data_IF_948419974349
#
_entry.id   IF_948419974349
#
_cell.length_a   1.000
_cell.length_b   1.000
_cell.length_c   1.000
_cell.angle_alpha   90.00
_cell.angle_beta   90.00
_cell.angle_gamma   90.00
#
_symmetry.space_group_name_H-M   'P 1'
#
loop_
_entity.id
_entity.type
_entity.pdbx_description
1 polymer ?
#
# COMPACT_ATOMS: atom_id res chain seq x y z
N UNK A 1 -11.94 61.75 -60.39
CA UNK A 1 -10.98 61.94 -59.14
C UNK A 1 -11.47 61.34 -57.90
N UNK A 2 -11.77 59.75 -57.87
CA UNK A 2 -12.18 59.28 -56.53
C UNK A 2 -10.91 58.47 -55.97
N UNK A 3 -11.34 58.94 -54.29
CA UNK A 3 -10.37 58.98 -53.53
C UNK A 3 -11.03 57.57 -52.62
N UNK A 4 -9.65 56.62 -52.88
CA UNK A 4 -10.33 54.87 -52.26
C UNK A 4 -9.98 55.14 -50.90
N UNK A 5 -10.83 55.46 -49.70
CA UNK A 5 -10.55 55.13 -48.69
C UNK A 5 -10.29 53.72 -48.27
N UNK A 6 -9.23 53.17 -47.75
CA UNK A 6 -8.93 52.29 -47.26
C UNK A 6 -9.42 51.64 -45.69
N UNK A 7 -10.22 50.99 -45.32
CA UNK A 7 -10.28 51.11 -43.57
C UNK A 7 -9.36 49.98 -43.44
N UNK A 8 -8.56 50.22 -42.43
CA UNK A 8 -7.76 49.25 -41.53
C UNK A 8 -8.76 48.16 -40.83
N UNK A 9 -8.84 47.15 -40.60
CA UNK A 9 -9.44 46.71 -39.54
C UNK A 9 -8.62 45.92 -38.58
N UNK A 10 -8.38 46.44 -37.41
CA UNK A 10 -7.83 46.17 -36.04
C UNK A 10 -8.04 44.89 -35.61
N UNK A 11 -7.63 43.95 -36.03
CA UNK A 11 -7.83 42.22 -34.92
C UNK A 11 -7.11 42.65 -33.89
N UNK A 12 -7.83 42.72 -32.53
CA UNK A 12 -7.95 42.70 -31.01
C UNK A 12 -7.72 40.80 -31.36
N UNK A 13 -6.43 40.48 -30.70
CA UNK A 13 -6.19 38.96 -30.60
C UNK A 13 -6.12 39.06 -28.86
N UNK A 14 -7.22 38.01 -28.35
CA UNK A 14 -7.70 38.00 -26.99
C UNK A 14 -6.97 36.99 -26.95
N UNK A 15 -5.45 37.15 -26.50
CA UNK A 15 -5.03 35.98 -25.51
C UNK A 15 -5.48 35.71 -24.00
N UNK A 16 -6.44 34.47 -24.19
CA UNK A 16 -6.77 33.93 -23.21
C UNK A 16 -5.71 33.42 -21.67
N UNK A 17 -5.60 33.88 -20.49
CA UNK A 17 -4.62 33.11 -19.97
C UNK A 17 -5.20 31.56 -19.45
N UNK A 18 -3.97 30.88 -19.74
CA UNK A 18 -4.29 29.19 -19.51
C UNK A 18 -3.88 29.21 -18.18
N UNK A 19 -4.56 29.26 -17.25
CA UNK A 19 -4.84 29.05 -15.96
C UNK A 19 -3.76 27.72 -16.20
N UNK A 20 -2.69 27.44 -15.87
CA UNK A 20 -2.16 26.30 -14.97
C UNK A 20 -2.64 25.73 -13.90
N UNK A 21 -3.55 24.89 -14.15
CA UNK A 21 -4.16 24.15 -12.85
C UNK A 21 -2.75 23.40 -12.20
N UNK A 22 -1.83 24.22 -11.26
CA UNK A 22 -0.93 23.49 -10.22
C UNK A 22 -1.63 22.42 -9.57
N UNK A 23 -1.18 21.18 -10.30
CA UNK A 23 -1.61 19.97 -9.24
C UNK A 23 -1.01 19.99 -7.81
N UNK A 24 -1.75 20.30 -7.28
CA UNK A 24 -1.76 19.74 -5.41
C UNK A 24 -1.19 18.42 -5.53
N UNK A 25 0.10 18.44 -5.50
CA UNK A 25 1.15 16.82 -5.17
C UNK A 25 0.78 16.90 -3.97
N UNK A 26 -0.28 15.99 -3.83
CA UNK A 26 -0.61 14.98 -2.45
C UNK A 26 0.04 14.25 -1.97
N UNK A 27 0.96 15.08 -0.60
CA UNK A 27 1.98 14.57 -0.20
C UNK A 27 1.26 13.65 1.08
N UNK A 28 2.12 12.29 1.27
CA UNK A 28 1.32 11.41 2.20
C UNK A 28 1.82 11.69 3.46
N UNK A 29 1.71 10.75 4.76
CA UNK A 29 2.33 10.63 5.86
C UNK A 29 1.30 9.54 6.79
N UNK A 30 2.00 9.19 7.77
CA UNK A 30 1.15 8.38 8.36
C UNK A 30 -0.55 8.50 8.73
N UNK A 31 -1.22 9.18 8.72
CA UNK A 31 -2.65 9.76 9.11
C UNK A 31 -3.40 9.42 7.80
N UNK A 32 -3.00 8.82 6.39
CA UNK A 32 -3.68 8.41 5.79
C UNK A 32 -3.98 7.17 5.91
N UNK A 33 -3.57 6.34 6.36
CA UNK A 33 -3.45 5.09 7.04
C UNK A 33 -4.70 4.91 8.48
N UNK A 34 -6.53 5.41 8.24
CA UNK A 34 -6.63 4.93 10.01
C UNK A 34 -8.51 4.37 9.55
N UNK A 35 -8.35 3.51 10.45
CA UNK A 35 -9.37 2.78 10.45
C UNK A 35 -9.27 0.80 9.80
N UNK A 36 -10.05 0.47 9.64
CA UNK A 36 -10.09 -1.11 9.66
C UNK A 36 -9.65 -1.53 8.07
N UNK A 37 -9.10 -2.18 8.18
CA UNK A 37 -8.69 -2.91 6.18
C UNK A 37 -8.45 -4.53 6.53
N UNK A 38 -8.51 -5.11 5.52
CA UNK A 38 -8.60 -6.39 5.12
C UNK A 38 -7.72 -6.46 4.15
N UNK A 39 -6.20 -7.16 4.37
CA UNK A 39 -5.27 -7.83 3.81
C UNK A 39 -5.62 -9.03 3.05
N UNK A 40 -5.51 -9.17 1.96
CA UNK A 40 -5.12 -10.43 1.24
C UNK A 40 -3.71 -10.29 0.44
N UNK A 41 -3.08 -11.35 1.20
CA UNK A 41 -1.90 -11.65 0.70
C UNK A 41 -1.42 -13.27 0.40
N UNK A 42 -0.71 -13.54 -0.58
CA UNK A 42 -0.69 -15.00 -1.44
C UNK A 42 1.18 -14.72 -1.88
N UNK A 43 1.42 -16.25 -1.95
CA UNK A 43 2.97 -15.75 -2.02
C UNK A 43 3.80 -17.51 -1.27
N UNK A 44 5.17 -17.81 -1.31
CA UNK A 44 5.60 -18.92 -0.84
C UNK A 44 6.17 -18.56 0.23
N UNK A 45 5.94 -19.90 1.22
CA UNK A 45 6.87 -20.11 2.18
C UNK A 45 7.99 -21.12 2.17
N UNK A 46 8.88 -21.32 2.85
CA UNK A 46 9.33 -22.63 3.89
C UNK A 46 10.39 -22.33 4.91
N UNK A 47 9.96 -23.88 5.43
CA UNK A 47 10.67 -23.55 7.14
C UNK A 47 11.86 -23.02 7.32
N UNK A 48 11.76 -22.44 8.56
CA UNK A 48 12.73 -21.72 8.70
C UNK A 48 14.53 -22.20 8.84
N UNK A 49 14.29 -23.38 9.35
CA UNK A 49 15.36 -24.35 9.63
C UNK A 49 15.99 -24.92 8.31
N UNK A 50 15.12 -25.07 7.31
CA UNK A 50 14.98 -25.42 6.37
C UNK A 50 16.89 -25.63 5.01
N UNK A 51 17.33 -26.18 4.73
CA UNK A 51 18.77 -25.97 4.18
C UNK A 51 18.30 -26.07 2.58
N UNK A 52 19.89 -25.74 1.80
CA UNK A 52 19.98 -25.51 0.19
C UNK A 52 18.96 -26.90 -0.25
N UNK A 53 17.81 -26.16 -0.84
CA UNK A 53 17.12 -27.61 -2.07
C UNK A 53 15.64 -27.65 -0.98
N UNK A 54 15.10 -26.90 0.04
CA UNK A 54 13.71 -27.65 0.58
C UNK A 54 12.91 -26.20 -0.31
N UNK A 55 12.17 -27.63 -0.61
CA UNK A 55 10.61 -27.07 -1.50
C UNK A 55 10.11 -25.62 -1.25
N UNK A 56 9.78 -24.40 -1.92
CA UNK A 56 9.18 -23.94 -1.42
C UNK A 56 7.09 -24.15 -1.69
N UNK A 57 6.71 -23.44 -0.43
CA UNK A 57 5.26 -23.90 -0.17
C UNK A 57 4.24 -22.84 -0.39
N UNK A 58 3.40 -23.11 -1.11
CA UNK A 58 2.59 -21.76 -1.45
C UNK A 58 1.98 -21.24 -0.15
N UNK A 59 1.59 -20.16 0.32
CA UNK A 59 1.08 -20.04 1.38
C UNK A 59 0.40 -18.79 1.14
N UNK A 60 -1.32 -18.51 1.67
CA UNK A 60 -1.88 -17.25 1.83
C UNK A 60 -2.36 -16.53 3.20
N UNK A 61 -2.72 -15.62 2.95
CA UNK A 61 -3.29 -14.82 4.58
C UNK A 61 -4.24 -13.73 4.11
N UNK A 62 -5.38 -14.14 5.20
CA UNK A 62 -6.69 -13.60 5.10
C UNK A 62 -6.13 -12.61 6.73
N UNK A 63 -5.88 -11.40 6.84
CA UNK A 63 -5.74 -10.51 8.27
C UNK A 63 -6.61 -9.29 8.25
N UNK A 64 -6.99 -8.96 9.27
CA UNK A 64 -7.65 -7.77 9.57
C UNK A 64 -6.86 -6.59 10.27
N UNK A 65 -6.50 -6.13 9.78
CA UNK A 65 -5.23 -4.89 10.34
C UNK A 65 -6.42 -3.79 10.45
N UNK A 66 -6.01 -2.61 11.97
CA UNK A 66 -6.64 -1.31 12.50
C UNK A 66 -5.57 -0.58 12.61
N UNK A 67 -5.40 0.15 11.48
CA UNK A 67 -4.40 1.38 11.65
C UNK A 67 -5.18 3.10 12.47
N UNK A 68 -4.27 3.11 13.65
CA UNK A 68 -4.66 4.12 14.69
C UNK A 68 -4.33 5.70 13.71
N UNK A 69 -3.15 6.09 12.69
CA UNK A 69 -3.03 7.10 11.96
C UNK A 69 -1.75 7.84 12.96
N UNK A 70 -1.72 7.13 13.40
CA UNK A 70 -0.30 7.60 14.13
C UNK A 70 1.16 6.78 13.88
N UNK A 71 1.34 5.69 13.41
CA UNK A 71 2.19 5.30 13.02
C UNK A 71 2.06 3.35 13.61
N UNK A 72 0.94 3.24 13.78
CA UNK A 72 0.62 2.25 15.30
C UNK A 72 0.05 1.34 14.62
N UNK A 73 -0.63 0.24 14.54
CA UNK A 73 -1.91 -1.00 14.45
C UNK A 73 -1.81 -1.95 14.68
N UNK A 74 -3.07 -2.85 15.27
CA UNK A 74 -3.30 -4.05 15.62
C UNK A 74 -3.46 -4.58 14.71
N UNK A 75 -3.79 -6.02 14.97
CA UNK A 75 -4.35 -7.28 13.54
C UNK A 75 -4.90 -8.32 14.87
N UNK A 76 -6.73 -7.74 14.89
CA UNK A 76 -7.23 -8.89 15.71
C UNK A 76 -7.77 -10.17 15.63
N UNK A 77 -7.38 -10.07 14.31
CA UNK A 77 -7.73 -11.79 13.27
C UNK A 77 -6.53 -12.28 12.45
N UNK A 78 -6.16 -13.30 12.09
CA UNK A 78 -5.56 -13.71 11.04
C UNK A 78 -5.98 -15.01 10.91
N UNK A 79 -5.92 -15.28 9.47
CA UNK A 79 -5.89 -16.92 8.75
C UNK A 79 -5.00 -17.10 8.04
N UNK A 80 -4.30 -18.26 7.91
CA UNK A 80 -2.57 -18.31 7.52
C UNK A 80 -3.01 -20.06 7.00
N UNK A 81 -3.10 -20.08 5.55
CA UNK A 81 -2.80 -21.64 4.85
C UNK A 81 -1.09 -21.64 4.99
N UNK A 82 -0.77 -22.89 5.31
CA UNK A 82 0.41 -23.16 5.10
C UNK A 82 1.65 -22.41 6.09
N UNK A 83 1.49 -21.62 7.18
CA UNK A 83 1.86 -21.08 8.07
C UNK A 83 3.61 -21.00 8.39
N UNK A 84 3.66 -22.33 8.29
CA UNK A 84 5.42 -22.30 8.48
C UNK A 84 6.11 -23.54 7.31
N UNK A 85 5.08 -23.58 6.38
CA UNK A 85 5.82 -24.63 5.59
C UNK A 85 5.17 -25.73 5.06
N UNK A 86 4.15 -25.98 6.09
CA UNK A 86 3.21 -27.75 6.10
C UNK A 86 2.16 -27.14 5.30
N UNK A 87 2.60 -28.21 4.31
CA UNK A 87 1.21 -28.21 3.32
C UNK A 87 0.26 -28.94 3.81
N UNK A 88 -1.22 -27.98 3.82
CA UNK A 88 -2.22 -28.09 4.08
C UNK A 88 -2.59 -27.84 5.65
N UNK A 89 -1.77 -27.47 6.68
CA UNK A 89 -1.78 -26.66 7.63
C UNK A 89 -2.23 -25.11 7.14
N UNK A 90 -3.41 -24.72 8.11
CA UNK A 90 -4.57 -23.60 8.55
C UNK A 90 -4.02 -23.33 10.01
N UNK A 91 -3.68 -22.36 9.75
CA UNK A 91 -3.81 -21.14 11.08
C UNK A 91 -4.93 -20.25 11.48
N UNK A 92 -5.84 -20.22 11.89
CA UNK A 92 -6.74 -19.08 12.24
C UNK A 92 -6.31 -18.87 14.14
N UNK A 93 -6.48 -17.76 14.45
CA UNK A 93 -6.25 -16.93 15.65
C UNK A 93 -6.51 -15.71 15.89
N UNK A 94 -7.20 -15.11 16.89
CA UNK A 94 -7.62 -14.06 17.46
C UNK A 94 -6.08 -13.86 17.58
N UNK A 95 -5.63 -12.54 16.98
CA UNK A 95 -4.14 -11.92 17.23
C UNK A 95 -4.13 -10.83 17.57
N UNK A 96 -3.84 -10.29 18.75
CA UNK A 96 -3.92 -9.02 19.00
C UNK A 96 -2.04 -8.45 19.00
N UNK A 97 -1.92 -8.54 17.58
CA UNK A 97 -0.15 -8.66 17.61
C UNK A 97 -0.04 -7.15 17.14
N UNK A 98 0.52 -6.31 17.87
CA UNK A 98 0.25 -4.60 17.52
C UNK A 98 1.80 -4.79 16.22
N UNK A 99 1.66 -3.49 16.01
CA UNK A 99 2.79 -3.40 14.45
C UNK A 99 2.84 -1.98 14.53
N UNK A 100 3.90 -1.57 13.63
CA UNK A 100 4.13 -0.39 13.52
C UNK A 100 4.14 -0.08 11.65
N UNK A 101 3.92 1.35 11.36
CA UNK A 101 3.94 1.67 10.08
C UNK A 101 4.92 3.01 9.46
N UNK A 102 5.49 3.50 8.49
CA UNK A 102 6.29 4.76 8.69
C UNK A 102 5.44 5.13 7.00
N UNK A 103 4.86 6.22 6.42
CA UNK A 103 4.85 6.57 5.46
C UNK A 103 5.08 8.04 4.99
N UNK A 104 5.84 7.86 3.99
CA UNK A 104 6.83 9.23 3.35
C UNK A 104 6.19 9.98 2.65
N UNK A 105 6.06 10.78 2.06
CA UNK A 105 5.31 11.75 1.31
C UNK A 105 5.13 11.42 -0.08
N UNK A 106 6.16 10.34 -0.88
CA UNK A 106 5.54 9.90 -2.02
C UNK A 106 4.93 8.42 -1.75
N UNK A 107 4.22 8.69 -0.80
CA UNK A 107 3.37 7.52 -0.64
C UNK A 107 4.35 5.76 -0.45
N UNK A 108 5.51 5.49 -0.54
CA UNK A 108 5.68 4.73 0.16
C UNK A 108 6.38 4.38 1.41
N UNK A 109 5.87 3.21 2.07
CA UNK A 109 6.48 3.29 3.64
C UNK A 109 7.14 1.98 3.83
N UNK A 110 6.40 1.49 4.80
CA UNK A 110 7.70 0.30 5.55
C UNK A 110 5.74 0.09 6.60
N UNK A 111 5.67 -1.40 6.78
CA UNK A 111 4.94 -2.14 7.50
C UNK A 111 5.39 -3.16 8.66
N UNK A 112 5.54 -3.48 9.66
CA UNK A 112 6.11 -3.87 10.84
C UNK A 112 5.69 -4.93 11.94
N UNK A 113 5.26 -5.96 11.50
CA UNK A 113 4.22 -6.67 13.04
C UNK A 113 5.56 -7.39 14.12
N UNK A 114 5.41 -6.82 15.26
CA UNK A 114 5.91 -7.16 16.36
C UNK A 114 5.57 -8.65 16.83
N UNK A 115 5.05 -9.76 15.90
CA UNK A 115 5.67 -10.75 16.10
C UNK A 115 6.98 -11.50 16.31
N UNK A 116 6.98 -12.64 16.90
CA UNK A 116 8.38 -13.31 16.64
C UNK A 116 8.66 -13.51 15.76
N UNK A 117 8.72 -13.33 14.81
CA UNK A 117 9.22 -13.37 13.00
C UNK A 117 9.65 -12.16 12.72
N UNK A 118 9.16 -10.63 13.41
CA UNK A 118 9.05 -9.31 13.23
C UNK A 118 8.94 -9.12 12.15
N UNK A 119 7.83 -10.10 11.51
CA UNK A 119 7.67 -9.91 9.78
C UNK A 119 7.44 -8.23 9.57
N UNK A 120 8.25 -7.85 8.31
CA UNK A 120 7.97 -6.33 7.86
C UNK A 120 7.73 -6.69 6.11
N UNK A 121 7.17 -5.92 6.21
CA UNK A 121 6.99 -4.77 4.37
C UNK A 121 7.49 -3.81 4.12
N UNK A 122 7.26 -3.68 2.48
CA UNK A 122 7.58 -2.78 1.69
C UNK A 122 5.94 -2.45 1.81
N UNK A 123 5.67 -1.29 1.51
CA UNK A 123 4.38 -0.50 1.04
C UNK A 123 4.06 0.90 0.20
N UNK A 124 3.40 0.42 -0.32
CA UNK A 124 2.66 1.68 -1.28
C UNK A 124 0.99 2.10 -0.92
N UNK A 125 1.27 3.16 -0.45
CA UNK A 125 -0.47 3.52 -0.19
C UNK A 125 -0.93 4.58 -1.52
N UNK A 126 -2.58 4.20 -2.03
CA UNK A 126 -2.93 4.16 -2.69
C UNK A 126 -3.49 6.09 -2.34
N UNK A 127 -3.18 7.13 -3.12
CA UNK A 127 -3.29 8.29 -2.53
C UNK A 127 -4.69 8.58 -3.51
N UNK A 128 -5.70 9.88 -3.29
CA UNK A 128 -5.73 10.54 -2.14
C UNK A 128 -6.37 9.53 -0.95
N UNK A 129 -6.54 8.83 -0.64
CA UNK A 129 -7.47 8.11 0.26
C UNK A 129 -7.42 7.20 0.96
N UNK A 130 -5.68 6.79 0.69
CA UNK A 130 -5.75 5.88 1.83
C UNK A 130 -5.98 4.71 1.68
N UNK A 131 -7.73 4.21 1.01
CA UNK A 131 -8.60 3.34 0.68
C UNK A 131 -7.61 1.78 0.46
N UNK A 132 -6.20 2.26 -0.30
CA UNK A 132 -5.74 0.44 -1.07
C UNK A 132 -4.00 0.64 -0.31
N UNK A 133 -3.74 -0.12 0.15
CA UNK A 133 -2.61 -0.60 0.48
C UNK A 133 -1.40 -1.56 -0.57
N UNK A 134 -0.81 -1.71 -1.15
CA UNK A 134 -0.01 -2.78 -2.13
C UNK A 134 1.50 -2.81 -1.15
N UNK A 135 1.59 -4.69 -1.03
CA UNK A 135 2.54 -4.67 -0.11
C UNK A 135 3.44 -5.81 -0.36
N UNK A 136 4.70 -5.51 -1.04
CA UNK A 136 5.50 -7.32 -0.74
C UNK A 136 6.50 -7.20 0.77
N UNK A 137 6.66 -8.13 1.05
CA UNK A 137 7.13 -9.02 2.31
C UNK A 137 8.80 -8.68 1.98
N UNK A 138 9.51 -8.47 3.10
CA UNK A 138 11.25 -7.89 2.92
C UNK A 138 11.78 -9.04 4.12
N UNK A 139 10.90 -9.61 5.27
CA UNK A 139 11.17 -10.15 5.88
C UNK A 139 10.40 -10.75 6.65
N UNK A 140 11.06 -11.96 7.16
CA UNK A 140 12.16 -12.58 6.82
C UNK A 140 12.42 -13.40 5.68
N UNK A 141 13.54 -13.98 5.30
CA UNK A 141 13.43 -14.42 3.73
C UNK A 141 13.57 -15.73 3.40
N UNK A 142 12.61 -16.38 4.11
CA UNK A 142 12.11 -17.72 4.31
C UNK A 142 10.52 -17.33 3.56
N UNK A 143 10.15 -16.67 3.97
CA UNK A 143 8.83 -15.99 3.36
C UNK A 143 8.79 -15.03 1.81
N UNK A 144 8.33 -15.06 0.88
CA UNK A 144 7.74 -14.50 -0.92
C UNK A 144 6.67 -13.75 -0.43
N UNK A 145 5.87 -12.91 -0.06
CA UNK A 145 4.60 -12.55 -0.17
C UNK A 145 4.32 -11.10 -0.78
N UNK A 146 3.09 -11.16 -1.64
CA UNK A 146 2.94 -10.07 -2.02
C UNK A 146 1.00 -9.59 -1.64
N UNK A 147 0.56 -8.90 -1.81
CA UNK A 147 -0.89 -8.68 -1.61
C UNK A 147 -1.32 -7.39 -1.22
N UNK A 148 -2.58 -6.95 -1.01
CA UNK A 148 -3.04 -5.70 -1.16
C UNK A 148 -4.16 -5.99 0.55
N UNK A 149 -4.29 -4.72 0.88
CA UNK A 149 -5.25 -4.19 2.02
C UNK A 149 -6.17 -2.94 1.81
N UNK A 150 -7.62 -3.71 1.55
CA UNK A 150 -8.37 -2.21 1.23
C UNK A 150 -8.80 -2.06 2.43
N UNK A 151 -9.26 -0.83 2.62
CA UNK A 151 -10.00 -0.33 3.79
C UNK A 151 -11.75 -0.82 3.99
N UNK A 152 -12.07 -0.99 4.95
CA UNK A 152 -13.26 -1.89 4.96
C UNK A 152 -14.15 -0.81 5.56
N UNK A 153 -15.40 -0.18 5.35
CA UNK A 153 -16.49 1.01 5.85
C UNK A 153 -17.56 0.10 6.95
#
# INVERSE_FOLDING_TARGET
MNAFQWKIAIAAVLSLPTLAAAGTTQTCNDNILKGQYVLAASGFTRPAASGPGTPWVPKAILEVLNFNGDGTLTTPGVTIANPFGDTGAVLDAPVGAPGDYSISEDCSGTLRFHDINSVTYKIFVKPPLGDTIWLIQTNPANNVFQGSATRVY
#
